data_IF_088700570056
#
_entry.id   IF_088700570056
#
_cell.length_a   1.000
_cell.length_b   1.000
_cell.length_c   1.000
_cell.angle_alpha   90.00
_cell.angle_beta   90.00
_cell.angle_gamma   90.00
#
_symmetry.space_group_name_H-M   'P 1'
#
loop_
_entity.id
_entity.type
_entity.pdbx_description
1 polymer ?
#
# COMPACT_ATOMS: atom_id res chain seq x y z
N UNK A 1 -28.42 9.15 -1.36
CA UNK A 1 -27.61 9.46 -2.10
C UNK A 1 -26.27 9.07 -1.27
N UNK A 2 -25.89 8.34 -0.85
CA UNK A 2 -24.78 7.79 0.02
C UNK A 2 -23.91 6.73 -1.07
N UNK A 3 -25.17 5.61 -1.70
CA UNK A 3 -24.48 5.02 -2.20
C UNK A 3 -24.44 5.22 -4.03
N UNK A 4 -24.29 6.99 -4.21
CA UNK A 4 -23.83 6.90 -5.33
C UNK A 4 -21.99 7.15 -5.26
N UNK A 5 -21.89 8.34 -4.22
CA UNK A 5 -20.24 8.54 -3.67
C UNK A 5 -19.77 7.18 -3.63
N UNK A 6 -19.62 6.32 -3.72
CA UNK A 6 -18.54 5.38 -4.22
C UNK A 6 -18.48 4.05 -5.88
N UNK A 7 -19.31 4.47 -6.37
CA UNK A 7 -19.59 3.96 -7.77
C UNK A 7 -18.88 5.13 -8.92
N UNK A 8 -18.63 6.31 -8.39
CA UNK A 8 -18.24 6.93 -9.19
C UNK A 8 -17.15 7.56 -8.85
N UNK A 9 -15.79 6.68 -8.43
CA UNK A 9 -14.49 6.87 -7.96
C UNK A 9 -13.63 5.89 -8.43
N UNK A 10 -14.85 4.13 -8.69
CA UNK A 10 -13.46 3.43 -9.30
C UNK A 10 -13.07 2.95 -10.32
N UNK A 11 -13.94 4.12 -11.68
CA UNK A 11 -12.99 4.41 -12.87
C UNK A 11 -12.20 5.55 -13.72
N UNK A 12 -11.65 5.82 -12.64
CA UNK A 12 -10.41 6.93 -12.51
C UNK A 12 -9.24 6.25 -12.98
N UNK A 13 -8.74 5.15 -12.37
CA UNK A 13 -7.59 3.86 -11.88
C UNK A 13 -7.40 2.61 -12.32
N UNK A 14 -8.40 2.36 -12.85
CA UNK A 14 -7.97 0.86 -13.82
C UNK A 14 -7.05 0.99 -15.03
N UNK A 15 -6.63 2.41 -15.58
CA UNK A 15 -5.58 2.83 -16.41
C UNK A 15 -4.49 3.02 -16.33
N UNK A 16 -4.42 3.39 -14.91
CA UNK A 16 -2.73 3.58 -14.66
C UNK A 16 -2.14 2.01 -14.37
N UNK A 17 -2.64 0.95 -13.79
CA UNK A 17 -1.51 -0.43 -13.35
C UNK A 17 -1.61 -1.16 -14.78
N UNK A 18 -2.67 -0.51 -15.79
CA UNK A 18 -2.26 -1.26 -17.17
C UNK A 18 -1.13 -1.00 -17.98
N UNK A 19 -1.18 0.30 -18.11
CA UNK A 19 0.09 1.35 -18.79
C UNK A 19 1.43 0.53 -18.17
N UNK A 20 1.57 0.21 -17.10
CA UNK A 20 3.10 -0.46 -16.51
C UNK A 20 3.27 -1.61 -17.06
N UNK A 21 2.30 -2.22 -17.43
CA UNK A 21 2.24 -3.86 -17.46
C UNK A 21 2.75 -3.98 -19.42
N UNK A 22 2.38 -3.12 -19.83
CA UNK A 22 2.33 -2.95 -21.62
C UNK A 22 4.17 -2.46 -22.40
N UNK A 23 4.40 -2.00 -21.42
CA UNK A 23 5.81 -1.09 -21.34
C UNK A 23 7.32 -1.94 -21.54
N UNK A 24 7.12 -3.52 -20.91
CA UNK A 24 8.10 -4.34 -21.22
C UNK A 24 7.85 -5.53 -22.28
N UNK A 25 7.44 -4.81 -23.31
CA UNK A 25 7.35 -6.03 -24.39
C UNK A 25 7.89 -5.72 -25.52
N UNK A 26 8.47 -4.85 -25.57
CA UNK A 26 9.44 -4.25 -26.55
C UNK A 26 10.37 -3.87 -26.82
N UNK A 27 11.62 -4.68 -26.36
CA UNK A 27 12.83 -5.01 -26.86
C UNK A 27 13.18 -5.93 -27.59
N UNK A 28 13.56 -5.43 -29.00
CA UNK A 28 14.21 -6.58 -29.80
C UNK A 28 16.20 -7.10 -29.20
N UNK A 29 16.31 -7.86 -29.45
CA UNK A 29 17.83 -8.44 -28.96
C UNK A 29 18.66 -7.95 -30.32
N UNK A 30 19.20 -6.51 -29.90
CA UNK A 30 20.39 -6.66 -30.65
C UNK A 30 21.34 -7.33 -29.89
N UNK A 31 22.63 -7.78 -31.21
CA UNK A 31 23.52 -9.01 -31.48
C UNK A 31 24.79 -8.53 -29.97
N UNK A 32 24.60 -10.16 -29.50
CA UNK A 32 25.65 -9.81 -28.43
C UNK A 32 26.88 -9.93 -28.77
N UNK A 33 27.99 -9.12 -28.74
CA UNK A 33 29.42 -8.94 -29.21
C UNK A 33 30.11 -9.48 -27.63
N UNK A 34 30.16 -10.86 -27.68
CA UNK A 34 31.51 -11.68 -26.77
C UNK A 34 32.57 -10.88 -26.85
N UNK A 35 32.83 -9.54 -25.89
CA UNK A 35 34.36 -9.53 -25.76
C UNK A 35 34.72 -10.33 -24.66
N UNK A 36 35.82 -11.12 -24.52
CA UNK A 36 36.61 -12.32 -24.08
C UNK A 36 37.31 -11.00 -22.91
N UNK A 37 37.52 -10.73 -21.69
CA UNK A 37 38.12 -10.05 -20.98
C UNK A 37 38.84 -11.39 -20.23
N UNK A 38 40.35 -11.10 -20.69
CA UNK A 38 41.67 -11.81 -20.12
C UNK A 38 41.53 -11.60 -18.58
N UNK A 39 41.39 -12.28 -17.81
CA UNK A 39 41.94 -11.94 -16.22
C UNK A 39 43.44 -11.75 -15.92
N UNK A 40 43.95 -10.57 -14.89
CA UNK A 40 45.21 -10.70 -15.14
C UNK A 40 45.67 -11.56 -13.62
N UNK A 41 46.46 -12.05 -13.60
CA UNK A 41 47.43 -13.17 -12.67
C UNK A 41 46.82 -12.35 -11.07
N UNK A 42 46.98 -13.35 -10.13
CA UNK A 42 46.72 -12.98 -8.62
C UNK A 42 47.90 -12.04 -8.08
N UNK A 43 48.04 -10.85 -8.13
CA UNK A 43 48.98 -10.23 -7.34
C UNK A 43 48.74 -10.79 -5.78
N UNK A 44 50.32 -10.94 -5.00
CA UNK A 44 50.39 -11.42 -3.70
C UNK A 44 49.95 -9.97 -2.98
N UNK A 45 48.54 -9.62 -2.03
CA UNK A 45 48.52 -8.52 -1.37
C UNK A 45 49.61 -8.19 -0.45
N UNK A 46 50.52 -6.97 -0.37
CA UNK A 46 51.24 -6.64 0.87
C UNK A 46 50.56 -7.18 2.76
N UNK A 47 51.41 -7.56 3.22
CA UNK A 47 51.15 -8.24 5.22
C UNK A 47 51.46 -6.48 4.86
N UNK A 48 49.98 -5.98 5.13
CA UNK A 48 49.76 -4.30 6.55
C UNK A 48 50.32 -4.76 7.95
N UNK A 49 50.65 -4.07 8.27
CA UNK A 49 51.48 -4.08 9.79
C UNK A 49 50.28 -5.29 11.29
N UNK A 50 51.08 -5.70 12.08
CA UNK A 50 50.78 -6.07 12.87
C UNK A 50 50.36 -5.12 13.67
N UNK A 51 48.64 -5.19 14.20
CA UNK A 51 48.51 -4.79 15.91
C UNK A 51 47.52 -3.59 15.48
N UNK A 52 46.11 -3.62 15.35
CA UNK A 52 45.03 -2.87 15.57
C UNK A 52 43.92 -4.38 16.04
N UNK A 53 44.09 -4.97 17.47
CA UNK A 53 42.87 -5.84 17.52
C UNK A 53 41.52 -5.08 17.16
N UNK A 54 40.86 -6.09 15.96
CA UNK A 54 39.58 -5.50 16.21
C UNK A 54 38.49 -4.88 16.85
N UNK A 55 37.73 -3.91 17.41
CA UNK A 55 37.21 -3.88 18.39
C UNK A 55 36.29 -5.19 18.80
N UNK A 56 36.59 -5.78 20.15
CA UNK A 56 35.43 -6.69 20.64
C UNK A 56 33.92 -6.03 20.35
N UNK A 57 33.74 -7.47 19.66
CA UNK A 57 31.81 -7.14 19.36
C UNK A 57 30.87 -6.91 20.61
N UNK A 58 30.26 -5.38 20.46
CA UNK A 58 29.47 -4.82 21.42
C UNK A 58 28.76 -6.17 22.26
N UNK A 59 28.59 -6.56 23.74
CA UNK A 59 27.86 -7.31 23.84
C UNK A 59 26.18 -6.97 23.64
N UNK A 60 25.16 -7.62 23.78
CA UNK A 60 23.96 -7.13 23.48
C UNK A 60 23.27 -6.40 24.49
N UNK A 61 24.21 -6.50 25.84
CA UNK A 61 23.40 -6.15 26.93
C UNK A 61 24.28 -4.45 26.65
N UNK A 62 24.92 -4.30 26.50
CA UNK A 62 25.80 -2.48 26.21
C UNK A 62 24.97 -1.85 25.43
N UNK A 63 25.21 -2.76 24.28
CA UNK A 63 24.02 -1.58 22.71
C UNK A 63 22.58 -1.32 23.46
N UNK A 64 21.58 -1.99 23.86
CA UNK A 64 20.30 -1.81 24.57
C UNK A 64 20.13 -1.27 25.97
N UNK A 65 21.49 -1.26 26.74
CA UNK A 65 21.82 -0.44 28.05
C UNK A 65 21.37 1.29 27.60
N UNK A 66 20.19 1.44 28.80
CA UNK A 66 19.51 3.49 28.42
C UNK A 66 18.73 3.23 27.33
N UNK A 67 18.36 2.20 26.73
CA UNK A 67 17.79 2.36 25.42
C UNK A 67 15.95 1.87 25.89
N UNK A 68 15.50 2.84 25.60
CA UNK A 68 13.98 2.30 24.93
C UNK A 68 13.40 1.00 24.82
N UNK A 69 12.71 0.50 26.00
CA UNK A 69 12.48 -1.25 25.02
C UNK A 69 10.77 -1.28 25.05
N UNK A 70 10.43 -1.51 23.40
CA UNK A 70 9.17 -1.61 23.00
C UNK A 70 8.96 -3.12 22.47
N UNK A 71 8.03 -3.69 23.54
CA UNK A 71 7.69 -5.24 23.63
C UNK A 71 6.54 -5.18 22.40
N UNK A 72 6.72 -6.56 21.17
CA UNK A 72 5.75 -6.87 20.25
C UNK A 72 5.90 -8.00 19.70
N UNK A 73 5.65 -8.18 18.28
CA UNK A 73 5.62 -9.23 17.19
C UNK A 73 7.04 -9.26 17.47
N UNK A 74 8.01 -8.51 17.05
CA UNK A 74 9.40 -8.17 17.18
C UNK A 74 10.11 -7.12 19.03
N UNK A 75 10.60 -7.65 19.53
CA UNK A 75 11.15 -6.69 20.31
C UNK A 75 12.57 -5.52 19.87
N UNK A 76 12.02 -4.51 20.06
CA UNK A 76 12.39 -3.45 19.69
C UNK A 76 12.88 -2.67 20.60
N UNK A 77 14.35 -2.01 20.63
CA UNK A 77 14.76 -1.44 21.60
C UNK A 77 15.03 0.01 20.66
N UNK A 78 14.82 1.16 21.20
CA UNK A 78 15.19 3.16 20.79
C UNK A 78 16.36 3.29 21.70
N UNK A 79 17.50 3.93 20.88
CA UNK A 79 18.44 4.56 21.45
C UNK A 79 19.04 5.26 20.24
N UNK A 80 18.24 6.79 20.72
CA UNK A 80 18.12 7.85 19.98
C UNK A 80 17.64 8.11 18.64
N UNK A 81 18.36 7.59 17.83
CA UNK A 81 18.62 7.73 15.88
C UNK A 81 18.39 5.77 15.84
N UNK A 82 19.08 5.35 16.88
CA UNK A 82 19.16 3.47 16.32
C UNK A 82 18.01 3.18 16.61
N UNK A 83 17.11 1.92 16.10
CA UNK A 83 15.70 1.34 16.38
C UNK A 83 16.69 -0.22 16.15
N UNK A 84 17.29 -0.57 17.41
CA UNK A 84 17.39 -2.50 17.47
C UNK A 84 16.80 -3.59 17.43
N UNK A 85 16.16 -4.40 16.39
CA UNK A 85 15.36 -5.43 16.52
C UNK A 85 15.74 -6.56 16.91
N UNK A 86 15.30 -7.31 18.08
CA UNK A 86 15.85 -8.54 18.21
C UNK A 86 15.86 -9.85 17.66
N UNK A 87 15.68 -10.11 16.71
CA UNK A 87 15.67 -11.04 15.75
C UNK A 87 15.58 -12.57 16.58
N UNK A 88 14.46 -13.43 16.85
CA UNK A 88 14.63 -14.56 17.12
C UNK A 88 14.77 -15.48 16.09
N UNK A 89 15.41 -16.49 16.28
CA UNK A 89 15.89 -17.67 15.01
C UNK A 89 14.41 -17.83 14.33
N UNK A 90 13.27 -18.00 14.92
CA UNK A 90 11.82 -18.27 14.19
C UNK A 90 11.50 -16.62 13.24
N UNK A 91 11.99 -15.87 13.64
CA UNK A 91 12.01 -14.48 12.91
C UNK A 91 12.18 -14.22 11.43
N UNK A 92 13.32 -15.05 11.24
CA UNK A 92 14.16 -15.50 10.03
C UNK A 92 13.33 -16.22 9.24
N UNK A 93 13.18 -16.11 8.19
CA UNK A 93 12.56 -16.89 6.55
C UNK A 93 10.95 -16.75 7.00
N UNK A 94 10.43 -15.94 7.44
CA UNK A 94 9.09 -15.97 8.22
C UNK A 94 8.37 -14.92 7.32
N UNK A 95 7.38 -14.83 6.68
CA UNK A 95 7.03 -13.78 5.49
C UNK A 95 5.79 -12.72 6.41
N UNK A 96 6.32 -11.63 6.43
CA UNK A 96 5.89 -10.47 6.91
C UNK A 96 5.53 -9.38 5.55
N UNK A 97 4.35 -8.74 6.00
CA UNK A 97 3.34 -8.02 5.22
C UNK A 97 3.74 -6.92 5.63
N UNK A 98 4.31 -5.82 4.58
CA UNK A 98 4.85 -4.53 4.75
C UNK A 98 3.82 -3.16 3.94
N UNK A 99 2.67 -2.46 4.64
CA UNK A 99 2.38 -1.72 4.26
C UNK A 99 2.55 -0.85 4.55
N UNK A 100 2.44 0.43 3.32
CA UNK A 100 3.41 1.52 3.96
C UNK A 100 1.71 2.69 2.96
N UNK A 101 2.36 3.79 4.22
CA UNK A 101 1.02 4.64 4.00
C UNK A 101 2.08 5.90 4.34
N UNK A 102 1.07 7.12 3.68
CA UNK A 102 1.19 8.76 4.13
C UNK A 102 1.21 9.08 5.28
N UNK A 103 1.08 9.10 6.78
CA UNK A 103 0.51 9.54 7.65
C UNK A 103 0.77 11.06 7.86
N UNK A 104 1.72 11.75 7.42
CA UNK A 104 1.38 13.06 7.25
C UNK A 104 2.74 13.50 5.70
N UNK A 105 1.41 14.46 4.69
CA UNK A 105 2.32 14.94 3.65
C UNK A 105 2.21 16.27 3.48
N UNK A 106 2.59 16.96 1.98
CA UNK A 106 2.52 18.22 1.54
C UNK A 106 0.89 18.47 1.32
N UNK A 107 0.14 18.13 1.31
CA UNK A 107 -1.01 18.31 0.59
C UNK A 107 -1.09 18.24 -1.37
N UNK A 108 0.13 17.39 -1.86
CA UNK A 108 0.19 17.29 -3.12
C UNK A 108 0.38 15.85 -3.36
N UNK A 109 -0.49 15.38 -4.73
CA UNK A 109 -0.73 13.86 -5.56
C UNK A 109 0.82 13.62 -5.60
N UNK A 110 0.98 12.44 -4.99
CA UNK A 110 0.43 11.58 -4.14
C UNK A 110 1.00 12.16 -3.05
N UNK A 111 1.62 12.69 -2.26
CA UNK A 111 2.04 12.91 -1.05
C UNK A 111 1.13 13.41 -0.62
N UNK A 112 -0.15 13.17 -0.17
CA UNK A 112 -0.96 13.97 0.98
C UNK A 112 -1.33 12.69 2.18
N UNK A 113 -1.87 13.47 3.41
CA UNK A 113 -2.06 12.16 4.19
C UNK A 113 -3.18 11.08 4.11
N UNK A 114 -2.78 9.99 4.61
CA UNK A 114 -3.65 9.02 4.04
C UNK A 114 -3.44 8.11 3.19
N UNK A 115 -2.67 8.81 2.30
CA UNK A 115 -2.22 8.09 0.68
C UNK A 115 -1.47 6.66 1.23
N UNK A 116 -2.46 5.55 0.54
CA UNK A 116 -1.28 4.08 0.77
C UNK A 116 -0.28 4.35 -0.12
N UNK A 117 0.48 4.17 -0.26
CA UNK A 117 1.96 4.04 -0.80
C UNK A 117 1.90 2.57 -1.68
N UNK A 118 2.40 2.77 -2.66
CA UNK A 118 2.45 1.77 -4.25
C UNK A 118 0.87 0.55 -3.80
N UNK A 119 -0.09 1.50 -4.00
CA UNK A 119 -1.77 0.46 -4.29
C UNK A 119 -1.29 -0.78 -5.00
N UNK A 120 -2.01 -1.43 -4.75
CA UNK A 120 -2.08 -2.86 -5.46
C UNK A 120 -0.77 -3.39 -5.35
N UNK A 121 0.59 -3.11 -4.40
CA UNK A 121 1.42 -3.74 -4.58
C UNK A 121 2.00 -4.06 -2.78
N UNK A 122 1.41 -4.81 -2.39
CA UNK A 122 1.48 -4.95 -0.72
C UNK A 122 2.98 -5.25 -0.80
N UNK A 123 3.96 -5.16 -0.20
CA UNK A 123 5.16 -6.11 0.27
C UNK A 123 5.42 -7.29 0.99
N UNK A 124 5.34 -8.44 0.69
CA UNK A 124 5.75 -9.80 1.19
C UNK A 124 7.13 -9.47 1.91
N UNK A 125 7.73 -9.15 3.27
CA UNK A 125 9.29 -9.46 3.54
C UNK A 125 9.78 -10.16 4.47
N UNK A 126 11.00 -10.77 4.30
CA UNK A 126 11.81 -11.69 5.32
C UNK A 126 13.14 -10.87 5.90
N UNK A 127 12.94 -11.25 6.98
CA UNK A 127 14.70 -11.11 7.28
C UNK A 127 15.06 -12.73 7.28
N UNK A 128 16.49 -12.68 6.48
CA UNK A 128 17.15 -13.58 5.73
C UNK A 128 18.79 -13.20 6.61
N UNK A 129 19.49 -14.59 7.39
CA UNK A 129 20.50 -14.43 7.83
C UNK A 129 21.62 -15.06 6.42
N UNK A 130 22.27 -14.09 6.68
CA UNK A 130 23.52 -14.47 5.46
C UNK A 130 24.87 -14.00 6.24
N UNK A 131 25.75 -15.39 6.93
CA UNK A 131 26.78 -14.91 7.55
C UNK A 131 26.81 -14.04 8.81
N UNK A 132 27.68 -13.24 8.81
CA UNK A 132 27.59 -12.11 9.35
C UNK A 132 26.35 -11.11 9.74
N UNK A 133 25.86 -11.10 8.75
CA UNK A 133 24.84 -9.82 8.67
C UNK A 133 23.40 -10.66 8.31
N UNK A 134 22.08 -9.54 8.22
CA UNK A 134 20.85 -9.83 7.81
C UNK A 134 20.39 -9.06 7.03
N UNK A 135 19.89 -9.90 6.10
CA UNK A 135 19.22 -9.23 4.61
C UNK A 135 17.75 -8.96 5.27
N UNK A 136 17.13 -7.58 4.70
CA UNK A 136 15.98 -7.48 4.54
C UNK A 136 15.94 -7.33 3.38
N UNK A 137 14.80 -8.92 3.23
CA UNK A 137 14.46 -9.25 1.62
C UNK A 137 12.79 -9.05 1.14
N UNK A 138 13.08 -8.36 -0.10
CA UNK A 138 11.24 -8.43 -0.62
C UNK A 138 11.21 -9.16 -1.44
N UNK A 139 10.47 -10.32 -1.54
CA UNK A 139 9.56 -12.05 -1.95
C UNK A 139 9.06 -11.53 -3.24
N UNK A 140 9.25 -12.23 -4.00
CA UNK A 140 8.88 -12.09 -5.49
C UNK A 140 7.90 -13.18 -5.37
N UNK A 141 6.04 -12.71 -4.64
CA UNK A 141 5.13 -13.40 -4.43
C UNK A 141 4.25 -13.75 -5.89
N UNK A 142 4.79 -13.01 -6.81
CA UNK A 142 3.90 -12.87 -8.28
C UNK A 142 3.81 -14.36 -9.23
N UNK A 143 5.21 -14.83 -8.97
CA UNK A 143 5.20 -16.20 -9.56
C UNK A 143 5.55 -17.36 -8.50
N UNK A 144 4.61 -18.42 -9.14
CA UNK A 144 4.90 -19.52 -8.36
C UNK A 144 4.58 -20.66 -9.57
N UNK A 145 4.91 -21.94 -8.88
CA UNK A 145 4.42 -23.27 -9.42
C UNK A 145 4.07 -24.34 -8.54
N UNK A 146 3.71 -25.45 -8.80
CA UNK A 146 3.04 -26.04 -8.10
C UNK A 146 3.93 -26.94 -7.28
N UNK A 147 3.81 -27.30 -5.64
CA UNK A 147 5.14 -27.96 -4.96
C UNK A 147 5.33 -29.60 -5.66
N UNK A 148 6.12 -30.14 -5.25
CA UNK A 148 6.59 -31.52 -5.59
C UNK A 148 6.68 -31.67 -7.61
N UNK A 149 6.72 -30.53 -8.12
CA UNK A 149 7.17 -30.70 -9.95
C UNK A 149 8.04 -29.80 -9.55
N UNK A 150 8.96 -30.51 -10.72
CA UNK A 150 10.35 -29.38 -11.29
C UNK A 150 9.92 -28.46 -11.59
N UNK A 151 9.17 -27.49 -11.75
CA UNK A 151 8.90 -26.19 -11.99
C UNK A 151 8.88 -25.06 -10.67
N UNK A 152 8.65 -25.25 -9.72
CA UNK A 152 9.03 -24.59 -8.74
C UNK A 152 10.66 -24.04 -8.59
N UNK A 153 11.63 -25.03 -9.14
CA UNK A 153 13.22 -24.93 -9.24
C UNK A 153 13.55 -23.94 -10.34
N UNK A 154 12.45 -24.19 -11.16
CA UNK A 154 12.60 -23.43 -12.47
C UNK A 154 12.45 -21.91 -12.48
N UNK A 155 11.02 -21.66 -11.60
CA UNK A 155 10.60 -20.58 -11.38
C UNK A 155 11.57 -19.53 -10.33
N UNK A 156 12.03 -20.60 -9.34
CA UNK A 156 13.36 -19.83 -8.62
C UNK A 156 14.38 -19.22 -8.76
N UNK A 157 14.65 -19.57 -10.20
CA UNK A 157 15.84 -19.52 -11.02
C UNK A 157 15.52 -18.45 -12.01
N UNK A 158 14.38 -18.37 -12.26
CA UNK A 158 14.19 -17.11 -13.37
C UNK A 158 13.39 -15.69 -12.68
N UNK A 159 13.04 -15.90 -10.84
CA UNK A 159 12.49 -14.92 -10.36
C UNK A 159 13.14 -14.75 -9.07
N UNK A 160 14.28 -14.02 -9.29
CA UNK A 160 14.59 -13.20 -7.51
C UNK A 160 13.98 -12.87 -6.63
N UNK A 161 14.18 -13.38 -5.26
CA UNK A 161 13.74 -12.03 -4.28
C UNK A 161 14.77 -10.99 -4.79
N UNK A 162 14.31 -9.92 -3.87
CA UNK A 162 14.78 -8.59 -4.00
C UNK A 162 15.76 -8.26 -3.12
N UNK A 163 17.09 -8.08 -2.31
CA UNK A 163 17.77 -8.04 -0.82
C UNK A 163 17.42 -6.14 -1.23
N UNK A 164 16.49 -5.75 -0.28
CA UNK A 164 16.37 -4.25 0.13
C UNK A 164 17.30 -3.43 1.07
N UNK A 165 17.73 -4.41 1.96
CA UNK A 165 18.96 -3.63 2.66
C UNK A 165 19.66 -5.03 3.48
N UNK A 166 21.10 -4.62 4.09
CA UNK A 166 22.40 -5.78 4.09
C UNK A 166 22.51 -5.24 5.93
N UNK A 167 21.70 -5.53 6.70
CA UNK A 167 21.98 -5.08 8.55
C UNK A 167 23.04 -6.03 8.65
N UNK A 168 24.44 -5.49 9.54
CA UNK A 168 25.21 -6.09 10.05
C UNK A 168 24.52 -6.80 11.68
N UNK A 169 25.09 -7.78 11.86
CA UNK A 169 24.53 -8.33 12.75
C UNK A 169 25.58 -7.76 14.45
N UNK A 170 24.69 -6.66 14.90
CA UNK A 170 25.96 -5.98 15.95
C UNK A 170 26.02 -6.73 17.45
N UNK A 171 25.15 -7.53 17.96
CA UNK A 171 25.44 -8.52 18.85
C UNK A 171 24.51 -9.71 18.87
N UNK A 172 24.80 -11.02 18.76
CA UNK A 172 24.21 -12.24 19.39
C UNK A 172 24.26 -12.72 21.01
N UNK A 173 22.86 -13.26 20.95
CA UNK A 173 22.19 -14.20 22.32
C UNK A 173 23.13 -15.57 22.17
N UNK A 174 23.30 -16.29 23.35
CA UNK A 174 23.07 -17.83 22.96
C UNK A 174 22.38 -18.31 22.89
N UNK A 175 21.02 -18.19 22.72
CA UNK A 175 19.80 -18.35 22.10
C UNK A 175 19.92 -18.45 20.54
N UNK A 176 20.49 -17.57 20.20
CA UNK A 176 20.80 -17.63 18.38
C UNK A 176 20.12 -15.93 18.39
N UNK A 177 19.20 -15.47 19.37
CA UNK A 177 18.75 -14.05 19.27
C UNK A 177 19.89 -13.08 18.96
N UNK A 178 19.72 -12.50 17.29
CA UNK A 178 20.68 -11.33 17.47
C UNK A 178 20.20 -9.86 17.23
N UNK A 179 20.78 -9.14 17.24
CA UNK A 179 20.66 -7.45 17.18
C UNK A 179 20.74 -6.90 15.95
N UNK A 180 19.57 -6.53 15.68
CA UNK A 180 20.05 -5.75 13.62
C UNK A 180 19.75 -4.23 14.00
N UNK A 181 20.31 -3.29 13.34
CA UNK A 181 19.58 -1.62 13.95
C UNK A 181 18.80 -1.87 12.24
N UNK A 182 17.43 -1.42 12.63
CA UNK A 182 16.40 -1.18 11.58
C UNK A 182 16.43 0.24 10.91
N UNK A 183 17.03 0.81 11.70
CA UNK A 183 17.70 2.66 10.94
C UNK A 183 18.07 2.12 9.70
N UNK A 184 18.74 1.36 9.44
CA UNK A 184 19.40 1.39 7.86
C UNK A 184 18.60 1.25 7.22
N UNK A 185 16.92 0.69 7.45
CA UNK A 185 16.29 0.00 6.65
C UNK A 185 15.15 1.51 6.15
N UNK A 186 14.62 1.47 7.20
CA UNK A 186 13.55 2.35 7.67
C UNK A 186 13.98 4.28 7.58
N UNK A 187 15.02 4.50 7.95
CA UNK A 187 15.36 6.05 8.01
C UNK A 187 16.18 6.42 6.73
N UNK A 188 15.72 5.46 5.76
CA UNK A 188 15.76 6.01 4.30
C UNK A 188 14.99 6.48 3.10
N UNK A 189 14.86 6.32 2.11
CA UNK A 189 14.12 6.34 1.29
C UNK A 189 13.98 5.17 0.54
N UNK A 190 13.69 3.91 1.32
CA UNK A 190 13.12 2.94 0.92
C UNK A 190 11.93 2.78 0.42
N UNK A 191 11.44 3.78 0.41
CA UNK A 191 9.95 3.53 -0.44
C UNK A 191 9.79 4.55 -1.20
N UNK A 192 10.85 4.78 -1.83
CA UNK A 192 11.30 5.63 -3.33
C UNK A 192 9.78 6.84 -3.41
N UNK A 193 10.13 7.23 -2.44
CA UNK A 193 9.13 8.66 -2.14
C UNK A 193 9.80 10.03 -3.44
N UNK A 194 11.47 9.48 -3.70
CA UNK A 194 11.68 10.44 -4.25
C UNK A 194 11.76 10.39 -5.94
N UNK A 195 10.88 9.20 -6.07
CA UNK A 195 10.13 9.22 -7.38
C UNK A 195 8.81 10.16 -7.71
N UNK A 196 8.08 11.02 -7.20
CA UNK A 196 7.04 11.52 -6.64
C UNK A 196 7.81 12.63 -6.30
N UNK A 197 8.95 13.63 -5.92
CA UNK A 197 9.82 14.71 -5.77
C UNK A 197 10.99 14.68 -6.42
N UNK A 198 10.74 15.01 -8.09
CA UNK A 198 12.15 15.15 -8.83
C UNK A 198 12.35 16.13 -8.07
N UNK A 199 13.63 16.13 -8.16
CA UNK A 199 15.62 16.93 -7.65
C UNK A 199 15.43 16.89 -6.25
N UNK A 200 14.72 16.27 -5.80
CA UNK A 200 15.02 15.65 -4.03
C UNK A 200 15.85 15.02 -3.92
N UNK A 201 16.49 14.78 -2.78
CA UNK A 201 17.47 13.92 -2.21
C UNK A 201 16.90 13.82 -1.06
N UNK A 202 16.98 12.36 -0.38
CA UNK A 202 17.07 12.04 0.95
C UNK A 202 17.53 12.25 1.68
N UNK A 203 17.64 13.14 3.12
CA UNK A 203 18.78 13.57 3.86
C UNK A 203 18.43 12.84 5.42
N UNK A 204 19.25 12.16 5.71
CA UNK A 204 19.48 11.22 6.74
C UNK A 204 19.67 12.02 7.81
N UNK A 205 19.94 13.23 8.12
CA UNK A 205 20.47 13.88 9.13
C UNK A 205 19.28 14.54 9.81
N UNK A 206 18.64 15.16 8.44
CA UNK A 206 17.17 15.95 8.96
C UNK A 206 15.88 14.91 9.09
N UNK A 207 16.04 13.81 9.26
CA UNK A 207 15.16 12.78 9.39
C UNK A 207 15.33 11.31 10.93
N UNK A 208 14.16 11.79 11.41
CA UNK A 208 14.31 10.84 12.64
C UNK A 208 12.80 9.89 12.96
N UNK A 209 12.80 9.02 13.54
CA UNK A 209 11.74 8.31 14.04
C UNK A 209 10.69 9.42 14.82
N UNK A 210 9.43 9.41 14.01
CA UNK A 210 8.59 10.31 14.81
C UNK A 210 7.21 9.03 15.71
N UNK A 211 7.36 7.64 15.37
CA UNK A 211 6.77 7.01 16.36
C UNK A 211 7.42 5.53 16.13
N UNK A 212 7.41 4.78 16.84
CA UNK A 212 7.67 3.39 17.12
C UNK A 212 7.11 2.54 18.05
N UNK A 213 5.94 1.61 17.92
CA UNK A 213 5.21 0.50 18.69
C UNK A 213 5.26 -0.62 18.33
N UNK A 214 5.20 -1.33 19.62
CA UNK A 214 5.25 -2.84 18.97
C UNK A 214 3.79 -3.24 19.82
N UNK A 215 3.32 -4.10 19.26
CA UNK A 215 1.99 -5.25 19.59
C UNK A 215 2.18 -6.38 19.47
N UNK A 216 1.16 -7.58 19.59
CA UNK A 216 1.58 -8.88 19.68
C UNK A 216 1.64 -9.20 18.25
N UNK A 217 0.56 -8.73 17.22
CA UNK A 217 0.94 -9.20 15.85
C UNK A 217 0.99 -8.10 14.91
N UNK A 218 2.01 -7.37 15.46
CA UNK A 218 2.51 -6.06 14.23
C UNK A 218 3.11 -5.03 14.76
N UNK A 219 4.10 -4.37 13.91
CA UNK A 219 4.85 -3.23 14.53
C UNK A 219 4.45 -2.00 13.93
N UNK A 220 4.63 -0.85 14.46
CA UNK A 220 3.81 0.13 13.53
C UNK A 220 5.38 1.40 13.93
N UNK A 221 5.97 1.95 12.45
CA UNK A 221 6.97 2.41 12.42
C UNK A 221 6.55 3.65 11.68
N UNK A 222 6.84 5.01 12.36
CA UNK A 222 6.57 6.23 11.57
C UNK A 222 8.08 7.01 11.43
N UNK A 223 8.30 7.36 9.85
CA UNK A 223 9.52 8.09 10.00
C UNK A 223 9.07 9.51 9.59
N UNK A 224 9.94 10.39 10.07
CA UNK A 224 9.53 11.90 9.28
C UNK A 224 10.83 12.02 8.48
N UNK A 225 10.47 11.71 7.41
CA UNK A 225 11.57 11.62 6.14
C UNK A 225 11.64 12.87 5.09
N UNK A 226 13.13 13.46 5.46
CA UNK A 226 13.39 14.76 5.07
C UNK A 226 13.92 14.59 4.01
N UNK A 227 13.29 15.49 2.97
CA UNK A 227 13.98 15.40 1.50
C UNK A 227 14.46 17.05 1.26
N UNK A 228 15.33 16.95 0.20
CA UNK A 228 16.21 18.35 0.45
C UNK A 228 16.07 18.61 -1.06
N UNK A 229 16.40 19.99 -1.84
CA UNK A 229 16.69 20.32 -2.96
C UNK A 229 17.19 21.60 -3.26
N UNK A 230 17.77 22.00 -3.75
CA UNK A 230 18.30 23.36 -4.06
C UNK A 230 17.36 24.47 -4.42
N UNK A 231 16.63 24.23 -4.14
CA UNK A 231 14.83 25.15 -4.24
C UNK A 231 14.31 25.37 -5.17
N UNK A 232 15.00 25.10 -6.50
CA UNK A 232 14.64 25.69 -7.54
C UNK A 232 12.75 25.03 -7.75
N UNK A 233 12.42 24.12 -7.22
CA UNK A 233 11.20 23.66 -7.29
C UNK A 233 10.59 24.46 -6.60
N UNK A 234 9.09 24.59 -6.93
CA UNK A 234 8.77 25.44 -6.12
C UNK A 234 7.31 24.60 -6.09
N UNK A 235 6.99 24.64 -4.23
CA UNK A 235 5.60 23.89 -3.92
C UNK A 235 5.33 24.47 -2.81
N UNK A 236 3.63 24.95 -3.15
CA UNK A 236 2.79 26.15 -3.10
C UNK A 236 2.55 25.49 -1.53
N UNK A 237 2.25 24.55 -1.00
CA UNK A 237 1.90 23.91 0.20
C UNK A 237 3.06 23.32 1.15
N UNK A 238 4.02 24.15 0.94
CA UNK A 238 5.37 23.98 1.78
C UNK A 238 5.93 25.54 2.28
N UNK A 239 6.48 25.73 3.46
CA UNK A 239 6.85 27.04 3.58
C UNK A 239 8.03 26.88 2.68
N UNK A 240 9.13 26.82 3.02
CA UNK A 240 10.65 26.19 2.22
C UNK A 240 10.43 25.15 1.08
N UNK A 241 10.47 25.32 -0.06
CA UNK A 241 10.89 24.23 -0.98
C UNK A 241 12.11 23.52 -0.85
N UNK A 242 13.21 24.22 -0.60
CA UNK A 242 14.53 23.49 -0.06
C UNK A 242 14.71 22.42 0.80
N UNK A 243 13.40 22.49 2.07
CA UNK A 243 13.20 20.80 2.73
C UNK A 243 11.76 20.88 2.67
N UNK A 244 11.22 19.50 2.43
CA UNK A 244 9.98 18.83 2.22
C UNK A 244 10.37 17.75 3.88
N UNK A 245 9.08 17.65 4.60
CA UNK A 245 8.82 16.49 5.41
C UNK A 245 8.02 15.94 5.01
N UNK A 246 7.87 14.54 5.07
CA UNK A 246 7.00 13.74 4.70
C UNK A 246 7.22 12.43 5.61
N UNK A 247 5.95 12.02 6.33
CA UNK A 247 5.64 11.29 7.59
C UNK A 247 5.65 9.86 7.01
N UNK A 248 6.30 8.85 6.43
CA UNK A 248 5.88 7.38 6.25
C UNK A 248 5.61 6.72 7.21
N UNK A 249 4.68 6.15 6.93
CA UNK A 249 4.03 5.31 8.49
C UNK A 249 4.39 3.80 7.60
N UNK A 250 4.69 2.51 8.11
CA UNK A 250 5.02 1.38 7.73
C UNK A 250 4.43 0.26 9.05
N UNK A 251 3.44 -0.26 8.62
CA UNK A 251 2.46 -1.16 9.22
C UNK A 251 3.21 -2.52 8.90
N UNK A 252 3.93 -3.24 9.88
CA UNK A 252 4.59 -4.37 10.10
C UNK A 252 3.85 -5.71 10.50
N UNK A 253 3.18 -6.65 9.93
CA UNK A 253 2.55 -7.99 10.46
C UNK A 253 3.11 -9.11 9.97
N UNK A 254 2.92 -10.28 10.83
CA UNK A 254 2.79 -11.85 9.87
C UNK A 254 2.03 -11.82 8.88
N UNK A 255 2.32 -11.96 7.67
CA UNK A 255 1.64 -12.71 6.40
C UNK A 255 0.10 -13.34 7.48
N UNK A 256 -1.05 -13.18 7.50
CA UNK A 256 -1.49 -14.17 8.00
C UNK A 256 -1.99 -15.43 7.40
N UNK A 257 -1.33 -16.50 7.85
CA UNK A 257 -1.98 -17.81 7.53
C UNK A 257 -3.62 -18.25 8.11
N UNK A 258 -4.19 -18.25 7.10
CA UNK A 258 -5.86 -18.66 7.27
C UNK A 258 -6.09 -19.57 6.35
N UNK A 259 -7.82 -20.62 6.36
CA UNK A 259 -8.15 -20.66 5.91
C UNK A 259 -9.00 -20.31 4.84
N UNK A 260 -8.98 -18.89 4.45
CA UNK A 260 -9.37 -18.02 3.55
C UNK A 260 -8.79 -19.30 2.01
N UNK A 261 -10.33 -19.15 1.44
CA UNK A 261 -10.09 -19.92 0.00
C UNK A 261 -9.98 -18.79 -0.99
N UNK A 262 -8.75 -18.51 -1.99
CA UNK A 262 -8.97 -17.87 -2.99
C UNK A 262 -9.73 -17.71 -4.28
N UNK A 263 -11.12 -16.37 -5.12
CA UNK A 263 -11.90 -16.92 -5.45
C UNK A 263 -11.74 -16.37 -6.40
N UNK A 264 -11.35 -17.23 -8.09
CA UNK A 264 -11.03 -16.63 -9.20
C UNK A 264 -12.38 -15.39 -9.67
N UNK A 265 -11.77 -14.36 -10.73
CA UNK A 265 -12.48 -13.44 -11.17
C UNK A 265 -13.33 -13.93 -12.57
N UNK A 266 -13.67 -13.31 -12.64
CA UNK A 266 -15.29 -13.50 -13.84
C UNK A 266 -15.05 -12.02 -14.59
N UNK A 267 -15.01 -12.57 -15.65
CA UNK A 267 -14.58 -11.09 -16.87
C UNK A 267 -15.87 -10.15 -17.13
N UNK A 268 -16.90 -10.49 -16.79
CA UNK A 268 -18.52 -10.26 -16.71
C UNK A 268 -18.73 -9.33 -15.43
N UNK A 269 -18.30 -9.11 -14.95
CA UNK A 269 -17.90 -8.30 -13.40
C UNK A 269 -16.79 -8.05 -13.22
N UNK A 270 -16.35 -6.12 -13.06
CA UNK A 270 -15.07 -5.91 -12.25
C UNK A 270 -14.72 -5.62 -10.87
N UNK A 271 -13.30 -6.07 -10.74
CA UNK A 271 -13.25 -6.69 -9.12
C UNK A 271 -11.73 -5.67 -9.23
N UNK A 272 -11.13 -5.41 -8.09
CA UNK A 272 -10.14 -5.09 -7.28
C UNK A 272 -9.15 -6.68 -7.62
N UNK A 273 -8.64 -6.58 -8.19
CA UNK A 273 -7.69 -8.01 -8.68
C UNK A 273 -6.39 -8.05 -7.67
N UNK A 274 -6.11 -9.36 -7.60
CA UNK A 274 -4.64 -10.03 -7.11
C UNK A 274 -4.37 -10.81 -8.42
N UNK A 275 -2.73 -10.82 -8.90
CA UNK A 275 -2.71 -11.09 -9.87
C UNK A 275 -1.32 -11.90 -10.13
N UNK A 276 -1.76 -13.44 -9.97
CA UNK A 276 -0.38 -14.39 -9.95
C UNK A 276 0.13 -15.32 -10.95
N UNK A 277 1.23 -15.20 -11.66
CA UNK A 277 1.41 -15.90 -12.84
C UNK A 277 2.28 -17.32 -12.35
N UNK A 278 0.98 -18.34 -12.86
CA UNK A 278 1.31 -19.55 -12.15
C UNK A 278 1.67 -20.84 -13.37
N UNK A 279 2.56 -21.48 -12.96
CA UNK A 279 3.58 -22.11 -13.87
C UNK A 279 3.25 -23.38 -13.82
N UNK A 280 2.42 -23.66 -12.98
CA UNK A 280 1.29 -25.06 -12.62
C UNK A 280 0.94 -25.91 -13.79
N UNK A 281 0.05 -24.55 -14.62
CA UNK A 281 -0.12 -24.92 -15.96
C UNK A 281 -0.11 -25.21 -17.06
N UNK A 282 -0.26 -26.40 -17.14
CA UNK A 282 0.63 -26.45 -18.63
C UNK A 282 -0.45 -26.17 -20.01
N UNK A 283 -1.47 -25.54 -19.66
CA UNK A 283 -1.82 -25.37 -21.10
C UNK A 283 -0.88 -24.37 -21.73
N UNK A 284 -1.39 -23.88 -23.31
CA UNK A 284 -0.65 -23.12 -24.07
C UNK A 284 -1.32 -21.29 -23.79
N UNK A 285 -2.79 -21.72 -22.94
CA UNK A 285 -3.56 -20.58 -22.60
C UNK A 285 -2.94 -19.52 -21.53
N UNK A 286 -3.44 -18.79 -21.19
CA UNK A 286 -3.09 -17.47 -20.53
C UNK A 286 -2.57 -17.86 -18.87
N UNK A 287 -1.39 -18.27 -18.22
CA UNK A 287 -1.11 -18.21 -17.04
C UNK A 287 -0.80 -17.49 -16.15
N UNK A 288 -1.22 -16.54 -16.49
CA UNK A 288 -1.97 -15.45 -14.99
C UNK A 288 -3.65 -16.05 -14.81
N UNK A 289 -3.21 -16.15 -12.97
CA UNK A 289 -4.69 -16.50 -12.53
C UNK A 289 -4.73 -15.28 -11.58
N UNK A 290 -6.36 -15.18 -12.01
CA UNK A 290 -6.93 -13.51 -11.45
C UNK A 290 -7.65 -13.71 -10.19
N UNK A 291 -6.96 -13.60 -9.19
CA UNK A 291 -8.13 -13.61 -7.66
C UNK A 291 -8.78 -12.17 -7.49
N UNK A 292 -10.32 -12.32 -7.26
CA UNK A 292 -10.98 -11.22 -6.68
C UNK A 292 -10.32 -10.37 -5.29
N UNK A 293 -10.31 -9.56 -4.86
CA UNK A 293 -9.68 -9.17 -3.51
C UNK A 293 -11.35 -9.14 -2.95
N UNK A 294 -11.23 -9.48 -1.64
CA UNK A 294 -12.77 -9.80 -0.88
C UNK A 294 -12.16 -10.07 0.62
N UNK A 295 -13.10 -10.05 1.62
CA UNK A 295 -12.88 -10.29 2.81
C UNK A 295 -13.02 -11.91 3.11
N UNK A 296 -12.20 -12.07 4.17
CA UNK A 296 -12.77 -13.25 4.64
C UNK A 296 -13.60 -13.38 5.84
N UNK A 297 -14.48 -13.73 5.47
CA UNK A 297 -16.14 -14.10 6.08
C UNK A 297 -16.53 -15.19 6.24
N UNK A 298 -16.72 -15.93 7.49
CA UNK A 298 -17.16 -17.37 8.04
C UNK A 298 -18.31 -16.41 8.87
N UNK A 299 -19.99 -17.43 8.17
CA UNK A 299 -20.93 -17.65 9.36
C UNK A 299 -20.37 -17.77 10.68
N UNK A 300 -20.95 -16.86 11.95
CA UNK A 300 -21.27 -17.67 12.75
C UNK A 300 -21.75 -19.37 13.04
N UNK A 301 -23.31 -18.94 12.73
CA UNK A 301 -23.79 -20.32 11.82
C UNK A 301 -24.15 -20.71 10.81
N UNK A 302 -22.96 -21.77 10.31
CA UNK A 302 -23.22 -21.84 8.94
C UNK A 302 -24.67 -22.76 8.62
N UNK A 303 -25.60 -23.14 9.18
CA UNK A 303 -26.62 -23.59 8.76
C UNK A 303 -28.00 -23.08 8.68
N UNK A 304 -27.74 -21.49 9.32
CA UNK A 304 -28.48 -20.66 9.12
C UNK A 304 -28.78 -19.73 7.45
N UNK A 305 -29.55 -19.53 7.02
CA UNK A 305 -29.22 -19.04 5.97
C UNK A 305 -29.23 -17.75 6.14
N UNK A 306 -29.53 -16.73 7.32
CA UNK A 306 -29.15 -15.60 7.58
C UNK A 306 -28.29 -15.76 9.06
N UNK A 307 -26.98 -15.29 8.95
CA UNK A 307 -26.32 -15.32 10.57
C UNK A 307 -25.62 -14.27 10.18
N UNK A 308 -24.81 -13.73 11.61
CA UNK A 308 -23.67 -12.29 11.55
C UNK A 308 -22.60 -13.79 10.97
N UNK A 309 -21.66 -12.89 10.97
CA UNK A 309 -20.02 -13.58 10.52
C UNK A 309 -19.61 -13.73 12.11
N UNK A 310 -18.96 -14.29 12.45
CA UNK A 310 -17.37 -15.14 13.55
C UNK A 310 -16.77 -13.36 13.71
N UNK A 311 -16.50 -12.89 12.62
CA UNK A 311 -15.88 -11.60 12.99
C UNK A 311 -16.33 -10.70 11.90
N UNK A 312 -16.90 -9.32 12.50
CA UNK A 312 -17.60 -8.50 11.42
C UNK A 312 -16.22 -7.95 10.63
N UNK A 313 -16.42 -7.37 10.23
CA UNK A 313 -15.26 -5.70 9.63
C UNK A 313 -16.44 -4.79 10.33
N UNK A 314 -15.03 -4.22 10.90
CA UNK A 314 -15.22 -3.05 11.60
C UNK A 314 -14.68 -1.70 10.90
N UNK A 315 -15.26 -0.50 10.55
CA UNK A 315 -14.70 0.63 9.97
C UNK A 315 -15.07 1.83 11.25
N UNK A 316 -13.83 2.57 11.12
CA UNK A 316 -13.35 3.46 12.91
C UNK A 316 -13.67 4.49 12.18
N UNK A 317 -14.13 5.19 12.89
CA UNK A 317 -14.79 7.04 12.19
C UNK A 317 -13.62 7.37 12.89
N UNK A 318 -12.56 8.18 12.46
CA UNK A 318 -11.11 8.99 12.73
C UNK A 318 -11.78 10.24 13.38
N UNK A 319 -11.39 10.34 14.38
CA UNK A 319 -11.10 11.71 15.57
C UNK A 319 -11.13 12.95 14.47
N UNK A 320 -10.21 12.83 13.45
CA UNK A 320 -10.24 14.26 13.16
C UNK A 320 -11.53 13.84 11.80
N UNK A 321 -12.29 13.32 12.32
CA UNK A 321 -13.80 13.77 11.09
C UNK A 321 -14.76 14.42 11.81
N UNK A 322 -14.82 15.94 11.00
CA UNK A 322 -15.78 16.81 11.68
C UNK A 322 -17.49 16.00 12.15
N UNK A 323 -18.11 16.31 13.60
CA UNK A 323 -19.20 16.23 14.41
C UNK A 323 -20.12 16.24 13.16
N UNK A 324 -20.55 16.72 12.13
CA UNK A 324 -22.03 17.33 12.03
C UNK A 324 -21.76 15.74 10.62
N UNK A 325 -20.58 15.17 10.29
CA UNK A 325 -20.13 14.61 9.43
C UNK A 325 -20.14 13.01 9.85
N UNK A 326 -20.22 12.82 11.10
CA UNK A 326 -20.23 11.31 11.83
C UNK A 326 -21.16 10.53 11.66
N UNK A 327 -22.42 10.94 11.66
CA UNK A 327 -23.85 10.20 11.42
C UNK A 327 -23.89 9.91 10.35
N UNK A 328 -24.19 10.87 9.00
CA UNK A 328 -24.44 10.17 7.71
C UNK A 328 -22.96 9.21 7.24
N UNK A 329 -21.81 9.29 7.77
CA UNK A 329 -20.62 8.39 7.07
C UNK A 329 -21.13 7.16 7.96
N UNK A 330 -21.78 7.30 8.76
CA UNK A 330 -21.85 5.86 9.22
C UNK A 330 -22.64 5.22 9.15
N UNK A 331 -24.04 5.70 8.65
CA UNK A 331 -25.13 5.66 8.07
C UNK A 331 -24.60 5.22 6.55
N UNK A 332 -23.71 5.34 5.81
CA UNK A 332 -23.72 5.22 4.68
C UNK A 332 -22.92 4.03 4.85
N UNK A 333 -21.66 3.68 5.51
CA UNK A 333 -20.61 2.90 5.45
C UNK A 333 -21.63 1.30 5.74
N UNK A 334 -22.94 1.74 7.13
CA UNK A 334 -23.87 0.47 7.01
C UNK A 334 -24.93 0.25 6.15
N UNK A 335 -24.88 1.58 4.95
CA UNK A 335 -26.03 0.53 4.00
C UNK A 335 -25.02 -0.45 3.31
N UNK A 336 -23.90 -0.89 3.05
CA UNK A 336 -23.69 -2.49 2.62
C UNK A 336 -24.02 -3.71 3.39
N UNK A 337 -24.50 -3.46 4.53
CA UNK A 337 -25.04 -4.47 5.07
C UNK A 337 -26.37 -4.84 4.35
N UNK A 338 -26.69 -4.31 3.44
CA UNK A 338 -28.07 -4.77 2.60
C UNK A 338 -27.45 -5.70 1.47
N UNK A 339 -26.41 -5.36 1.04
CA UNK A 339 -25.58 -6.29 0.46
C UNK A 339 -25.10 -7.72 0.73
N UNK A 340 -24.68 -7.64 2.48
CA UNK A 340 -24.33 -8.53 2.75
C UNK A 340 -24.99 -9.46 3.21
N UNK A 341 -26.41 -9.28 3.35
CA UNK A 341 -28.05 -9.85 4.19
C UNK A 341 -28.29 -10.65 2.76
N UNK A 342 -28.18 -10.13 1.24
CA UNK A 342 -28.15 -10.80 0.23
C UNK A 342 -27.53 -12.21 0.06
N UNK A 343 -26.42 -12.40 0.62
CA UNK A 343 -25.36 -13.11 0.23
C UNK A 343 -25.49 -14.05 1.83
N UNK A 344 -26.57 -13.91 2.67
CA UNK A 344 -26.46 -14.58 4.14
C UNK A 344 -25.47 -14.34 5.51
N UNK A 345 -25.20 -13.06 5.15
CA UNK A 345 -24.55 -12.46 6.45
C UNK A 345 -25.47 -11.13 7.21
N UNK A 346 -25.87 -11.24 8.18
CA UNK A 346 -26.44 -10.11 8.74
C UNK A 346 -25.47 -9.46 9.91
N UNK A 347 -25.84 -7.82 9.25
CA UNK A 347 -24.47 -7.22 10.25
C UNK A 347 -23.00 -7.78 10.10
N UNK A 348 -22.54 -7.51 8.99
CA UNK A 348 -21.47 -7.95 8.65
C UNK A 348 -20.74 -6.59 8.66
N UNK A 349 -20.96 -6.07 8.27
CA UNK A 349 -20.30 -3.86 8.59
C UNK A 349 -20.68 -3.59 10.04
N UNK A 350 -19.48 -3.34 10.87
CA UNK A 350 -20.13 -2.64 11.82
C UNK A 350 -19.29 -0.85 11.81
N UNK A 351 -19.88 0.04 12.33
CA UNK A 351 -18.91 1.02 12.28
C UNK A 351 -19.03 1.76 13.95
N UNK A 352 -17.64 1.94 14.12
CA UNK A 352 -17.27 2.93 15.70
C UNK A 352 -16.62 4.12 15.19
N UNK A 353 -16.85 4.39 16.41
CA UNK A 353 -16.12 5.78 16.71
C UNK A 353 -14.73 5.82 17.41
N UNK A 354 -13.50 6.00 17.31
CA UNK A 354 -12.10 6.45 17.13
C UNK A 354 -12.58 7.34 18.63
N UNK A 355 -12.13 6.85 19.57
CA UNK A 355 -11.45 7.53 21.21
C UNK A 355 -10.97 8.34 20.82
N UNK A 356 -11.14 9.53 21.78
CA UNK A 356 -10.07 10.35 21.58
C UNK A 356 -9.06 10.30 22.31
N UNK A 357 -8.73 9.14 23.03
CA UNK A 357 -7.13 9.04 23.91
C UNK A 357 -7.06 7.27 22.89
N UNK A 358 -7.64 7.20 21.71
CA UNK A 358 -6.87 6.38 21.05
C UNK A 358 -5.56 6.02 20.65
N UNK A 359 -5.11 5.27 20.96
CA UNK A 359 -2.58 5.04 21.38
C UNK A 359 -2.61 4.41 19.97
N UNK A 360 -3.91 4.08 18.55
CA UNK A 360 -3.58 3.30 17.02
C UNK A 360 -3.92 4.64 16.07
N UNK A 361 -3.21 4.26 15.16
CA UNK A 361 -2.84 5.38 14.06
C UNK A 361 -3.84 5.21 13.12
N UNK A 362 -4.47 5.73 12.50
CA UNK A 362 -4.68 5.37 11.17
C UNK A 362 -4.18 4.86 10.20
N UNK A 363 -4.06 3.88 9.75
CA UNK A 363 -2.47 3.11 8.92
C UNK A 363 -2.25 2.00 9.66
N UNK A 364 -2.21 1.76 10.72
CA UNK A 364 -2.01 -0.06 11.32
C UNK A 364 -3.24 -0.61 10.67
N UNK A 365 -3.01 -1.52 10.12
CA UNK A 365 -3.25 -2.80 9.73
C UNK A 365 -4.35 -4.09 9.95
N UNK A 366 -4.73 -3.75 11.51
CA UNK A 366 -5.67 -3.85 12.47
C UNK A 366 -6.88 -3.31 12.42
N UNK A 367 -6.73 -1.69 11.90
CA UNK A 367 -8.12 -1.01 11.90
C UNK A 367 -8.64 -0.60 10.45
N UNK A 368 -9.24 -0.59 10.43
CA UNK A 368 -10.05 -0.29 8.73
C UNK A 368 -10.69 0.99 9.46
N UNK A 369 -9.92 2.12 8.35
CA UNK A 369 -10.51 3.36 8.92
C UNK A 369 -11.29 4.72 8.05
N UNK A 370 -12.11 5.08 8.22
CA UNK A 370 -12.52 6.45 7.52
C UNK A 370 -12.08 7.34 8.17
N UNK A 371 -11.10 8.30 7.05
CA UNK A 371 -10.31 9.55 7.36
C UNK A 371 -10.91 10.63 6.77
N UNK A 372 -10.40 11.69 7.78
CA UNK A 372 -10.76 13.25 7.23
C UNK A 372 -9.56 13.88 6.84
N UNK A 373 -9.43 14.40 5.73
CA UNK A 373 -7.92 15.34 4.99
C UNK A 373 -8.37 16.81 4.57
N UNK A 374 -7.49 17.48 4.62
CA UNK A 374 -7.54 18.36 4.17
C UNK A 374 -6.03 19.19 3.18
N UNK A 375 -6.62 18.48 1.94
CA UNK A 375 -5.43 18.06 0.95
C UNK A 375 -5.86 19.06 0.28
N UNK A 376 -6.58 19.79 0.07
CA UNK A 376 -7.16 20.87 -1.74
C UNK A 376 -7.31 20.02 -2.76
N UNK A 377 -7.29 18.72 -2.90
CA UNK A 377 -6.86 17.27 -3.72
C UNK A 377 -8.40 16.95 -4.39
N UNK A 378 -9.41 17.53 -4.13
CA UNK A 378 -10.64 17.49 -4.08
C UNK A 378 -10.84 15.09 -4.04
N UNK A 379 -10.24 14.65 -3.43
CA UNK A 379 -10.17 13.32 -3.41
C UNK A 379 -11.01 12.40 -2.53
N UNK A 380 -11.72 11.12 -3.16
CA UNK A 380 -11.98 10.35 -2.22
C UNK A 380 -11.40 8.87 -2.32
N UNK A 381 -11.05 8.02 -1.69
CA UNK A 381 -10.87 7.07 -1.86
C UNK A 381 -10.69 5.81 -0.68
N UNK A 382 -11.01 4.75 -1.41
CA UNK A 382 -11.34 3.66 -0.57
C UNK A 382 -10.70 2.21 -0.84
N UNK A 383 -9.04 2.34 -0.49
CA UNK A 383 -7.87 1.55 -0.92
C UNK A 383 -8.13 0.26 -0.29
N UNK A 384 -8.07 -0.90 -0.23
CA UNK A 384 -7.92 -2.10 0.25
C UNK A 384 -6.81 -2.31 0.17
N UNK A 385 -5.92 -3.14 1.24
CA UNK A 385 -4.64 -3.57 1.03
C UNK A 385 -4.95 -4.84 1.16
N UNK A 386 -4.55 -6.09 0.88
CA UNK A 386 -4.26 -7.35 0.02
C UNK A 386 -3.38 -8.52 0.93
N UNK A 387 -3.18 -9.37 1.01
CA UNK A 387 -2.55 -10.58 0.99
C UNK A 387 -2.09 -10.97 -0.66
N UNK A 388 -0.98 -10.49 -1.47
CA UNK A 388 -0.85 -10.59 -2.66
C UNK A 388 -0.71 -11.68 -3.11
N UNK A 389 -0.65 -13.09 -2.28
CA UNK A 389 -0.99 -14.10 -2.85
C UNK A 389 -2.16 -14.88 -3.34
N UNK A 390 -3.06 -14.21 -2.29
CA UNK A 390 -4.32 -14.84 -2.34
C UNK A 390 -4.93 -13.85 -2.78
N UNK A 391 -5.43 -12.08 -2.55
CA UNK A 391 -6.67 -11.41 -2.06
C UNK A 391 -7.19 -11.57 -1.28
N UNK A 392 -7.01 -12.41 -0.02
CA UNK A 392 -7.63 -11.79 1.30
C UNK A 392 -7.34 -10.00 1.18
N UNK A 393 -8.56 -9.51 1.72
CA UNK A 393 -8.64 -8.55 2.56
C UNK A 393 -7.90 -8.05 4.11
N UNK A 394 -6.88 -7.56 4.15
CA UNK A 394 -6.64 -7.77 5.37
C UNK A 394 -6.75 -6.06 6.22
N UNK A 395 -7.16 -5.20 5.43
CA UNK A 395 -7.40 -3.25 5.92
C UNK A 395 -7.97 -3.12 5.09
N UNK A 396 -8.95 -2.07 5.34
CA UNK A 396 -9.48 -0.80 4.53
C UNK A 396 -9.75 0.32 4.80
N UNK A 397 -8.81 1.79 4.08
CA UNK A 397 -8.82 2.81 4.76
C UNK A 397 -9.76 3.86 3.74
N UNK A 398 -10.56 4.40 3.91
CA UNK A 398 -11.55 5.21 2.71
C UNK A 398 -10.77 6.68 3.52
N UNK A 399 -10.30 7.21 2.66
CA UNK A 399 -9.85 8.66 2.24
C UNK A 399 -10.57 9.75 2.38
N UNK A 400 -11.10 10.68 2.71
CA UNK A 400 -12.25 11.60 2.27
C UNK A 400 -11.56 12.97 2.31
N UNK A 401 -10.95 14.07 1.22
CA UNK A 401 -10.86 15.00 1.06
C UNK A 401 -12.39 16.45 1.60
N UNK A 402 -11.80 17.70 2.74
CA UNK A 402 -12.94 18.16 2.50
C UNK A 402 -13.08 18.52 1.08
N UNK A 403 -12.48 19.24 0.67
CA UNK A 403 -12.65 19.88 -0.52
C UNK A 403 -13.46 18.89 -1.69
N UNK A 404 -13.35 17.87 -1.46
CA UNK A 404 -14.73 16.77 -2.22
C UNK A 404 -16.14 17.20 -1.74
N UNK A 405 -16.02 17.79 -0.40
CA UNK A 405 -17.71 17.81 -0.47
C UNK A 405 -17.89 19.41 -1.22
N UNK A 406 -17.04 19.85 -1.27
CA UNK A 406 -17.64 21.77 -1.72
C UNK A 406 -17.39 21.50 -3.86
N UNK A 407 -16.89 20.37 -3.81
CA UNK A 407 -16.77 20.01 -5.61
C UNK A 407 -18.41 19.87 -5.71
N UNK A 408 -18.79 18.62 -4.65
CA UNK A 408 -19.90 17.94 -5.20
C UNK A 408 -21.09 19.22 -4.64
N UNK A 409 -20.97 19.57 -3.76
CA UNK A 409 -22.22 21.11 -3.96
C UNK A 409 -21.85 22.02 -4.59
N UNK A 410 -20.89 22.24 -5.28
CA UNK A 410 -20.91 23.57 -6.42
C UNK A 410 -22.03 22.71 -7.82
N UNK A 411 -20.81 21.49 -7.84
CA UNK A 411 -21.65 20.69 -8.99
C UNK A 411 -23.20 20.38 -8.78
N UNK A 412 -23.86 20.17 -8.14
CA UNK A 412 -25.25 20.44 -7.57
C UNK A 412 -25.51 21.70 -7.57
N UNK A 413 -25.07 22.51 -7.49
CA UNK A 413 -25.58 24.63 -7.27
C UNK A 413 -26.08 24.38 -8.99
N UNK A 414 -25.10 24.12 -9.89
CA UNK A 414 -24.73 23.90 -11.30
C UNK A 414 -25.93 23.43 -12.05
N UNK A 415 -26.02 21.83 -11.35
CA UNK A 415 -27.29 20.69 -12.35
C UNK A 415 -28.49 21.38 -11.48
N UNK A 416 -29.01 22.04 -10.32
CA UNK A 416 -30.11 22.91 -10.56
C UNK A 416 -30.54 23.48 -11.58
N UNK A 417 -32.11 23.31 -11.95
CA UNK A 417 -33.02 24.28 -12.83
C UNK A 417 -32.47 25.81 -13.04
N UNK A 418 -32.25 26.32 -11.90
CA UNK A 418 -31.56 27.82 -11.61
C UNK A 418 -30.04 28.02 -11.56
N UNK A 419 -29.49 26.82 -11.57
CA UNK A 419 -27.92 26.86 -12.22
C UNK A 419 -27.95 26.95 -13.66
N UNK A 420 -28.50 25.78 -14.15
CA UNK A 420 -28.46 25.50 -15.56
C UNK A 420 -28.91 26.90 -16.25
N UNK A 421 -29.89 27.42 -15.76
CA UNK A 421 -30.33 28.45 -16.39
C UNK A 421 -29.90 29.57 -16.48
N UNK A 422 -29.03 29.94 -15.17
CA UNK A 422 -27.75 30.70 -15.69
C UNK A 422 -27.01 30.84 -16.50
N UNK A 423 -26.37 29.38 -16.60
CA UNK A 423 -25.23 29.32 -17.78
C UNK A 423 -25.96 29.42 -19.12
N UNK A 424 -27.10 29.04 -19.15
CA UNK A 424 -27.65 28.85 -20.31
C UNK A 424 -28.32 29.84 -21.35
N UNK A 425 -28.24 30.94 -20.81
CA UNK A 425 -28.70 31.94 -20.46
C UNK A 425 -30.87 32.48 -20.50
N UNK A 426 -31.37 31.14 -19.53
CA UNK A 426 -32.45 31.31 -19.71
C UNK A 426 -33.38 30.16 -19.93
N UNK A 427 -32.81 29.42 -21.13
CA UNK A 427 -33.56 28.35 -21.94
C UNK A 427 -33.39 27.23 -21.71
N UNK A 428 -33.91 26.36 -20.66
CA UNK A 428 -33.72 24.99 -19.99
C UNK A 428 -33.99 24.42 -21.25
N UNK A 429 -33.16 23.78 -22.16
CA UNK A 429 -33.18 22.02 -23.04
C UNK A 429 -32.27 20.94 -22.11
N UNK A 430 -33.37 20.52 -20.66
CA UNK A 430 -32.75 19.17 -20.57
C UNK A 430 -32.18 18.22 -21.61
N UNK A 431 -32.68 18.10 -22.53
CA UNK A 431 -32.38 17.27 -23.49
C UNK A 431 -30.95 17.64 -24.09
N UNK A 432 -30.97 18.70 -24.75
CA UNK A 432 -29.82 19.14 -25.16
C UNK A 432 -28.30 19.53 -24.10
N UNK A 433 -28.73 19.52 -22.55
CA UNK A 433 -27.79 19.47 -21.52
C UNK A 433 -27.25 18.33 -21.17
N UNK A 434 -28.02 17.07 -21.32
CA UNK A 434 -27.54 15.64 -21.13
C UNK A 434 -27.00 15.73 -22.09
N UNK A 435 -27.06 15.73 -23.68
CA UNK A 435 -26.14 15.47 -24.53
C UNK A 435 -24.94 16.14 -24.58
N UNK A 436 -24.80 17.19 -24.23
CA UNK A 436 -23.63 17.51 -23.92
C UNK A 436 -22.98 17.26 -22.87
N UNK A 437 -23.71 17.14 -21.84
CA UNK A 437 -22.82 16.51 -20.72
C UNK A 437 -21.98 14.41 -20.94
N UNK A 438 -23.10 14.24 -21.72
CA UNK A 438 -22.14 12.74 -22.42
C UNK A 438 -20.81 13.47 -23.45
N UNK A 439 -20.77 14.21 -23.86
CA UNK A 439 -20.03 14.51 -24.58
C UNK A 439 -18.76 14.84 -24.24
N UNK A 440 -18.97 15.98 -23.11
CA UNK A 440 -17.65 15.98 -21.87
C UNK A 440 -17.20 15.25 -21.35
N UNK A 441 -18.30 14.30 -20.67
CA UNK A 441 -17.48 13.38 -19.85
C UNK A 441 -16.75 12.34 -21.31
N UNK A 442 -17.35 12.17 -22.29
CA UNK A 442 -16.60 11.78 -23.39
C UNK A 442 -15.02 12.40 -23.78
N UNK A 443 -15.15 13.31 -24.05
CA UNK A 443 -14.09 14.00 -24.23
C UNK A 443 -13.19 14.52 -23.05
N UNK A 444 -13.72 14.07 -22.04
CA UNK A 444 -12.63 13.95 -20.96
C UNK A 444 -12.03 12.47 -20.69
N UNK A 445 -12.70 11.56 -21.14
CA UNK A 445 -12.41 10.02 -21.18
C UNK A 445 -11.18 10.43 -22.59
N UNK A 446 -11.07 11.07 -23.22
CA UNK A 446 -10.19 10.92 -24.50
C UNK A 446 -9.09 11.61 -24.28
N UNK A 447 -9.61 12.81 -23.41
CA UNK A 447 -8.45 13.91 -23.37
C UNK A 447 -6.97 13.16 -22.37
N UNK A 448 -7.59 11.98 -21.50
CA UNK A 448 -6.64 11.42 -20.74
C UNK A 448 -6.11 10.36 -20.65
N UNK A 449 -6.59 9.58 -21.72
CA UNK A 449 -6.15 8.23 -22.32
C UNK A 449 -6.14 7.76 -23.48
N UNK A 450 -5.39 8.19 -24.47
CA UNK A 450 -5.30 7.23 -25.90
C UNK A 450 -5.11 6.07 -25.87
N UNK A 451 -5.84 5.16 -26.37
CA UNK A 451 -5.68 3.76 -26.21
C UNK A 451 -6.60 3.08 -25.60
N UNK A 452 -7.59 2.89 -25.41
CA UNK A 452 -8.24 1.66 -25.02
C UNK A 452 -9.71 1.79 -24.06
N UNK A 453 -11.01 1.93 -24.91
CA UNK A 453 -12.06 2.33 -24.48
C UNK A 453 -13.64 2.83 -25.22
N UNK A 454 -12.62 2.11 -26.55
CA UNK A 454 -13.83 2.52 -27.98
C UNK A 454 -15.02 1.41 -28.09
N UNK A 455 -15.05 0.07 -27.05
CA UNK A 455 -15.64 -1.41 -26.86
C UNK A 455 -16.22 -1.13 -25.71
N UNK A 456 -15.77 -0.81 -24.90
CA UNK A 456 -16.70 -0.56 -23.39
C UNK A 456 -18.10 0.18 -23.06
N UNK A 457 -17.77 1.70 -24.11
CA UNK A 457 -18.62 2.65 -24.05
C UNK A 457 -20.06 2.30 -25.19
N UNK A 458 -19.88 1.22 -25.38
CA UNK A 458 -21.00 0.85 -26.48
C UNK A 458 -22.15 0.09 -25.63
N UNK A 459 -21.31 -0.94 -24.35
CA UNK A 459 -22.29 -1.34 -23.97
C UNK A 459 -22.76 -0.64 -22.39
N UNK A 460 -22.44 0.19 -22.11
CA UNK A 460 -23.32 0.88 -21.16
C UNK A 460 -24.11 1.74 -21.54
N UNK A 461 -24.33 1.57 -22.67
CA UNK A 461 -24.95 3.03 -23.45
C UNK A 461 -26.63 2.36 -23.84
N UNK A 462 -26.16 0.72 -23.93
CA UNK A 462 -27.57 -0.63 -23.92
C UNK A 462 -28.20 -0.81 -22.88
N UNK A 463 -27.80 -0.48 -21.56
CA UNK A 463 -28.29 -0.94 -20.32
C UNK A 463 -29.07 0.07 -19.60
N UNK A 464 -29.24 1.19 -20.39
CA UNK A 464 -29.78 2.34 -19.97
C UNK A 464 -30.71 3.23 -21.01
N UNK A 465 -31.40 2.63 -22.16
CA UNK A 465 -32.35 2.54 -22.61
C UNK A 465 -33.96 1.81 -22.20
#
# INVERSE_FOLDING_TARGET
MASAILLGSTLQWSGIVYAQLIQAETLEPGPLGFSETIFPPEGIAPEGPPGTSAPEPASFASLVDGATKIDGLIPLYRKGQHLYAALRPNDFDSDLIVLISIARGIAQKPLYAGATWNFGDDWVCQFRRAGGRVHFVRRNVRYRAQEGSPSPRAVELAYSDSILASLPIAAQRANGTVLVDLSGVFLSDMPHITQSLPNFEFSPERSSWAEVRGFADNIELQVAATYTSDGAVQIESVPDPRAVTIHVHYSISRLPQTNYQPRLADDRIGYFLTVVKDYSRQTDEDRFVRYINRWHLEKQDPTQALSPPKEPIVFWIEKTVPYKYRKPIRAGILEWNKAFEKIGFQNAIEVRQQPDDARWQPGDVRYNTFRWITAGTSVAMGPSRVNPTTGQILDANIVFDADYLQTWKRKYEFFTPAGVAMLTGGSLDLASYRRQQAGFMAGQIHAHGGHCLSDDARHVARVGA
#
